data_IF_697928913603
#
_entry.id   IF_697928913603
#
_cell.length_a   1.000
_cell.length_b   1.000
_cell.length_c   1.000
_cell.angle_alpha   90.00
_cell.angle_beta   90.00
_cell.angle_gamma   90.00
#
_symmetry.space_group_name_H-M   'P 1'
#
loop_
_entity.id
_entity.type
_entity.pdbx_description
1 polymer ?
#
# COMPACT_ATOMS: atom_id res chain seq x y z
N UNK A 1 0.38 7.78 3.13
CA UNK A 1 0.16 6.76 2.23
C UNK A 1 0.38 7.10 0.69
N UNK A 2 1.25 5.19 0.35
CA UNK A 2 0.80 5.35 -1.41
C UNK A 2 0.33 4.42 -1.62
N UNK A 3 -0.30 4.19 -2.40
CA UNK A 3 -0.90 2.60 -2.86
C UNK A 3 -1.13 2.69 -4.63
N UNK A 4 -1.03 1.23 -5.02
CA UNK A 4 -0.86 0.80 -6.60
C UNK A 4 -2.31 -0.47 -6.71
N UNK A 5 -2.51 -0.23 -7.66
CA UNK A 5 -3.19 -1.58 -8.11
C UNK A 5 -2.13 -2.81 -8.96
N UNK A 6 -1.89 -4.14 -8.60
CA UNK A 6 -1.12 -4.73 -8.80
C UNK A 6 -0.85 -5.00 -10.14
N UNK A 7 -2.51 -5.35 -10.88
CA UNK A 7 -2.33 -5.63 -12.30
C UNK A 7 -2.54 -3.98 -12.61
N UNK A 8 -1.94 -2.66 -12.58
CA UNK A 8 -1.83 -1.98 -13.59
C UNK A 8 -0.52 -1.53 -14.16
N UNK A 9 -0.20 -1.71 -15.58
CA UNK A 9 0.92 -2.06 -16.53
C UNK A 9 1.25 -0.50 -17.43
N UNK A 10 0.48 0.36 -16.48
CA UNK A 10 0.78 1.65 -17.59
C UNK A 10 2.15 2.17 -16.20
N UNK A 11 1.39 2.20 -14.62
CA UNK A 11 2.26 2.75 -13.56
C UNK A 11 2.53 1.48 -12.92
N UNK A 12 3.22 0.12 -13.11
CA UNK A 12 3.63 -1.06 -12.74
C UNK A 12 3.40 -0.74 -10.99
N UNK A 13 3.24 -1.63 -9.74
CA UNK A 13 3.77 -1.45 -8.58
C UNK A 13 5.11 -1.74 -8.11
N UNK A 14 5.46 -2.51 -8.80
CA UNK A 14 7.10 -2.87 -8.58
C UNK A 14 7.83 -1.38 -8.73
N UNK A 15 7.51 -0.51 -9.79
CA UNK A 15 7.96 0.92 -9.89
C UNK A 15 8.30 1.75 -8.63
N UNK A 16 6.46 1.81 -8.39
CA UNK A 16 6.37 2.40 -6.99
C UNK A 16 7.03 2.50 -6.25
N UNK A 17 7.73 0.57 -6.13
CA UNK A 17 8.66 0.00 -4.77
C UNK A 17 10.10 0.46 -4.92
N UNK A 18 10.65 0.44 -6.39
CA UNK A 18 11.94 0.81 -6.17
C UNK A 18 11.89 2.05 -5.83
N UNK A 19 11.29 3.40 -6.56
CA UNK A 19 11.18 4.52 -6.50
C UNK A 19 11.17 4.82 -4.79
N UNK A 20 10.29 4.20 -4.36
CA UNK A 20 10.17 4.55 -3.04
C UNK A 20 11.35 3.98 -2.36
N UNK A 21 12.35 2.87 -2.50
CA UNK A 21 13.74 2.38 -2.00
C UNK A 21 14.54 3.59 -2.18
N UNK A 22 14.11 4.36 -3.11
CA UNK A 22 15.75 5.52 -3.41
C UNK A 22 15.42 6.30 -2.08
N UNK A 23 14.42 6.57 -1.26
CA UNK A 23 14.56 7.32 -0.15
C UNK A 23 15.01 6.97 1.13
N UNK A 24 15.83 5.60 1.05
CA UNK A 24 16.72 4.98 2.14
C UNK A 24 16.04 5.43 3.32
N UNK A 25 15.06 4.51 3.57
CA UNK A 25 14.16 4.94 4.43
C UNK A 25 14.44 3.60 5.44
N UNK A 26 14.31 3.43 6.70
CA UNK A 26 14.44 1.78 7.36
C UNK A 26 12.87 1.19 7.69
N UNK A 27 13.25 -0.32 6.94
CA UNK A 27 11.96 -0.91 6.76
C UNK A 27 11.90 -1.36 8.38
N UNK A 28 10.03 -0.88 8.53
CA UNK A 28 9.67 -1.19 10.17
C UNK A 28 8.80 -2.95 9.93
N UNK A 29 7.72 -2.84 9.10
CA UNK A 29 7.56 -3.89 8.67
C UNK A 29 7.31 -4.29 7.26
N UNK A 30 8.03 -6.01 6.79
CA UNK A 30 8.41 -6.40 5.95
C UNK A 30 7.08 -6.76 5.14
N UNK A 31 6.80 -7.04 4.09
CA UNK A 31 6.54 -7.25 2.78
C UNK A 31 4.93 -8.34 3.62
N UNK A 32 3.47 -7.58 3.63
CA UNK A 32 2.72 -8.68 4.68
C UNK A 32 1.40 -8.43 3.98
N UNK A 33 0.19 -9.28 3.82
CA UNK A 33 -0.74 -9.01 3.59
C UNK A 33 -1.89 -8.27 4.23
N UNK A 34 -2.45 -7.70 3.42
CA UNK A 34 -3.70 -7.02 4.52
C UNK A 34 -5.06 -7.95 3.72
N UNK A 35 -6.21 -7.79 4.91
CA UNK A 35 -7.36 -8.14 4.42
C UNK A 35 -8.49 -7.46 4.72
N UNK A 36 -9.55 -8.07 3.89
CA UNK A 36 -11.03 -7.40 3.78
C UNK A 36 -11.48 -8.88 3.91
N UNK A 37 -12.64 -8.74 4.45
CA UNK A 37 -13.48 -10.23 4.77
C UNK A 37 -12.83 -11.58 4.91
N UNK A 38 -11.69 -11.37 5.62
CA UNK A 38 -11.11 -12.14 5.62
C UNK A 38 -10.16 -12.90 4.26
N UNK A 39 -10.39 -12.43 3.18
CA UNK A 39 -9.57 -12.47 1.91
C UNK A 39 -8.15 -11.92 2.02
N UNK A 40 -7.00 -12.22 1.08
CA UNK A 40 -6.21 -11.09 0.98
C UNK A 40 -6.49 -10.15 -0.27
N UNK A 41 -6.48 -8.83 0.21
CA UNK A 41 -6.66 -7.39 -0.76
C UNK A 41 -5.83 -7.11 -0.97
N UNK A 42 -4.20 -7.39 -0.99
CA UNK A 42 -3.26 -6.95 -1.26
C UNK A 42 -2.06 -7.15 -0.24
N UNK A 43 -0.80 -6.26 -0.43
CA UNK A 43 -0.22 -6.79 0.61
C UNK A 43 0.30 -5.19 0.53
N UNK A 44 1.13 -4.62 2.02
CA UNK A 44 2.03 -3.54 2.76
C UNK A 44 3.09 -3.52 2.96
N UNK A 45 4.05 -2.69 3.21
CA UNK A 45 5.53 -2.41 3.40
C UNK A 45 5.49 -1.31 4.12
N UNK A 46 5.68 -1.13 5.37
CA UNK A 46 5.72 -0.07 6.16
C UNK A 46 7.49 0.86 6.44
N UNK A 47 7.72 1.62 6.06
CA UNK A 47 8.84 2.24 6.39
C UNK A 47 8.91 3.56 7.62
N UNK A 48 9.87 3.63 8.04
CA UNK A 48 10.07 4.74 8.87
C UNK A 48 10.80 5.39 8.74
N UNK A 49 11.23 6.71 8.57
CA UNK A 49 12.24 7.80 8.56
C UNK A 49 13.44 7.50 9.09
N UNK A 50 14.25 8.10 9.00
CA UNK A 50 15.92 7.52 9.40
C UNK A 50 15.64 9.04 10.97
N UNK A 51 14.55 9.85 11.06
CA UNK A 51 14.37 10.81 12.36
C UNK A 51 13.62 10.13 13.48
N UNK A 52 12.69 9.28 12.60
CA UNK A 52 11.30 8.80 13.46
C UNK A 52 10.32 10.00 13.39
N UNK A 53 10.73 10.92 12.80
CA UNK A 53 9.20 11.74 12.54
C UNK A 53 8.39 11.26 12.30
N UNK A 54 8.15 10.67 10.98
CA UNK A 54 6.91 10.11 10.15
C UNK A 54 7.27 8.62 9.47
N UNK A 55 6.22 8.11 9.44
CA UNK A 55 6.04 6.71 8.58
C UNK A 55 5.48 6.62 7.49
N UNK A 56 5.98 6.15 6.28
CA UNK A 56 5.59 6.20 5.19
C UNK A 56 5.01 4.46 5.05
N UNK A 57 3.67 4.10 4.91
CA UNK A 57 2.63 2.95 4.38
C UNK A 57 2.99 3.37 2.86
N UNK A 58 3.21 1.77 1.92
CA UNK A 58 2.81 1.42 0.85
C UNK A 58 2.19 0.17 0.75
N UNK A 59 1.07 0.14 -0.18
CA UNK A 59 0.13 -0.84 -0.04
C UNK A 59 -0.18 -0.96 -1.60
N UNK A 60 -0.92 -2.51 -2.18
CA UNK A 60 -1.04 -2.92 -3.04
C UNK A 60 -2.32 -3.29 -3.17
N UNK A 61 -3.32 -3.35 -4.56
CA UNK A 61 -4.86 -3.56 -4.51
C UNK A 61 -4.77 -4.46 -4.85
N UNK A 62 -4.88 -5.49 -4.34
CA UNK A 62 -4.69 -7.04 -5.33
C UNK A 62 -6.13 -7.08 -6.58
N UNK A 63 -6.10 -7.45 -7.65
CA UNK A 63 -6.71 -7.40 -8.85
C UNK A 63 -6.68 -6.01 -9.47
N UNK A 64 -6.72 -5.05 -8.87
CA UNK A 64 -6.84 -3.80 -9.67
C UNK A 64 -6.18 -3.22 -10.10
N UNK A 65 -6.32 -2.49 -11.44
CA UNK A 65 -5.41 -1.79 -12.05
C UNK A 65 -4.98 0.00 -11.86
N UNK A 66 -4.56 0.67 -12.80
CA UNK A 66 -4.31 2.07 -12.33
C UNK A 66 -5.03 3.02 -11.49
N UNK A 67 -6.59 2.79 -11.89
CA UNK A 67 -7.63 3.76 -11.47
C UNK A 67 -8.45 2.09 -10.45
N UNK A 68 -7.69 2.45 -9.49
CA UNK A 68 -8.18 0.67 -8.55
C UNK A 68 -8.96 1.48 -7.80
N UNK A 69 -10.02 2.11 -7.47
CA UNK A 69 -10.96 2.14 -6.89
C UNK A 69 -12.28 2.00 -7.76
N UNK A 70 -12.18 1.77 -9.38
CA UNK A 70 -13.18 1.46 -9.93
C UNK A 70 -13.41 -0.28 -10.63
N UNK A 71 -11.95 -0.92 -10.06
CA UNK A 71 -11.72 -2.40 -9.80
C UNK A 71 -12.41 -2.84 -8.73
N UNK A 72 -12.11 -1.92 -8.19
CA UNK A 72 -11.75 -2.84 -6.37
C UNK A 72 -12.27 -1.83 -5.17
N UNK A 73 -13.64 -1.39 -5.62
CA UNK A 73 -14.14 0.02 -4.47
C UNK A 73 -13.92 -0.41 -3.56
N UNK A 74 -14.51 -1.76 -2.53
CA UNK A 74 -14.65 -2.37 -1.35
C UNK A 74 -13.42 -1.88 -0.56
N UNK A 75 -12.13 -3.02 -1.39
CA UNK A 75 -11.14 -2.48 -1.08
C UNK A 75 -10.63 -1.27 -0.42
N UNK A 76 -10.51 -0.28 -1.71
CA UNK A 76 -10.31 1.03 -1.77
C UNK A 76 -10.53 1.73 -0.51
N UNK A 77 -12.12 1.01 -0.66
CA UNK A 77 -13.00 1.94 0.72
C UNK A 77 -12.45 1.62 2.04
N UNK A 78 -12.15 0.24 2.41
CA UNK A 78 -11.46 -0.26 3.74
C UNK A 78 -10.28 0.35 3.75
N UNK A 79 -9.62 0.44 2.99
CA UNK A 79 -7.96 1.12 2.89
C UNK A 79 -7.38 2.53 2.92
N UNK A 80 -8.68 3.33 2.65
CA UNK A 80 -8.86 4.42 3.34
C UNK A 80 -9.71 5.17 4.66
N UNK A 81 -10.63 4.07 4.80
CA UNK A 81 -10.78 4.51 6.38
C UNK A 81 -10.07 3.97 7.51
N UNK A 82 -9.44 2.80 7.03
CA UNK A 82 -8.13 2.49 8.04
C UNK A 82 -6.35 3.74 8.09
N UNK A 83 -6.57 4.20 6.82
CA UNK A 83 -5.17 5.68 6.81
C UNK A 83 -5.85 6.50 7.53
N UNK A 84 -7.13 6.97 7.82
CA UNK A 84 -7.94 7.94 8.01
C UNK A 84 -7.80 8.07 9.85
N UNK A 85 -8.24 6.49 10.52
CA UNK A 85 -8.59 5.67 11.43
C UNK A 85 -7.65 5.62 12.55
N UNK A 86 -6.09 5.51 12.10
CA UNK A 86 -4.86 5.11 12.19
C UNK A 86 -4.80 3.71 12.65
N UNK A 87 -5.60 3.05 12.29
CA UNK A 87 -5.83 1.69 12.35
C UNK A 87 -4.74 0.86 10.98
N UNK A 88 -3.87 -0.08 11.78
CA UNK A 88 -3.14 -0.71 10.24
C UNK A 88 -3.67 -1.54 9.20
N UNK A 89 -3.77 -1.72 8.43
CA UNK A 89 -3.90 -2.44 7.29
C UNK A 89 -3.42 -3.90 7.38
#
# INVERSE_FOLDING_TARGET
MFFSGDHDFSVPHIRTQNWIRTFNLTTNEYWRPWFVDGQVSGYIEKFMSSSGDYTLIYATVKGAGHVAPEYKPKECYQMIDRFFTYFLL
#
